data_IF_175377935035
#
_entry.id   IF_175377935035
#
_cell.length_a   1.000
_cell.length_b   1.000
_cell.length_c   1.000
_cell.angle_alpha   90.00
_cell.angle_beta   90.00
_cell.angle_gamma   90.00
#
_symmetry.space_group_name_H-M   'P 1'
#
loop_
_entity.id
_entity.type
_entity.pdbx_description
1 polymer ?
#
# COMPACT_ATOMS: atom_id res chain seq x y z
N UNK A 1 -112.64 10.41 1.78
CA UNK A 1 -111.56 9.02 2.39
C UNK A 1 -110.86 9.32 1.00
N UNK A 2 -109.61 9.79 1.76
CA UNK A 2 -108.09 9.78 0.84
C UNK A 2 -107.16 8.89 1.40
N UNK A 3 -106.82 8.02 0.58
CA UNK A 3 -105.73 7.03 0.98
C UNK A 3 -103.93 7.45 0.29
N UNK A 4 -103.43 7.90 1.40
CA UNK A 4 -102.17 8.40 1.17
C UNK A 4 -101.71 6.97 0.41
N UNK A 5 -100.95 7.34 -0.28
CA UNK A 5 -99.78 6.48 -0.74
C UNK A 5 -97.88 6.47 -0.78
N UNK A 6 -97.51 5.73 0.45
CA UNK A 6 -96.23 6.18 0.78
C UNK A 6 -95.05 5.52 -0.42
N UNK A 7 -94.14 6.61 -0.55
CA UNK A 7 -93.40 5.92 -1.35
C UNK A 7 -91.95 5.60 -0.98
N UNK A 8 -91.54 4.61 -1.52
CA UNK A 8 -90.18 3.89 -0.94
C UNK A 8 -89.02 4.62 -0.49
N UNK A 9 -88.17 4.09 0.21
CA UNK A 9 -87.15 5.09 0.56
C UNK A 9 -86.03 4.12 -0.12
N UNK A 10 -84.95 4.87 -1.28
CA UNK A 10 -83.80 4.09 -1.91
C UNK A 10 -82.99 4.12 -0.54
N UNK A 11 -82.11 3.17 -0.15
CA UNK A 11 -81.06 2.86 0.56
C UNK A 11 -79.88 3.03 -0.34
N UNK A 12 -78.82 4.29 -0.38
CA UNK A 12 -77.45 4.76 -0.95
C UNK A 12 -77.10 3.88 -0.31
N UNK A 13 -76.10 2.82 -0.69
CA UNK A 13 -74.67 2.58 -0.04
C UNK A 13 -73.76 2.62 -0.75
N UNK A 14 -73.00 3.85 0.45
CA UNK A 14 -71.22 4.69 0.24
C UNK A 14 -70.57 3.79 0.04
N UNK A 15 -70.08 3.31 -1.03
CA UNK A 15 -68.65 2.09 -1.36
C UNK A 15 -67.67 3.32 -0.78
N UNK A 16 -66.95 3.32 0.21
CA UNK A 16 -66.15 4.19 0.19
C UNK A 16 -64.73 3.22 -0.28
N UNK A 17 -64.22 4.04 -0.98
CA UNK A 17 -62.73 3.59 -1.63
C UNK A 17 -61.22 4.28 -1.26
N UNK A 18 -60.60 3.27 0.11
CA UNK A 18 -59.81 3.18 0.50
C UNK A 18 -58.40 3.18 -0.19
N UNK A 19 -58.54 4.57 -0.93
CA UNK A 19 -56.89 4.63 -1.80
C UNK A 19 -55.83 4.49 -0.59
N UNK A 20 -55.11 3.50 -0.78
CA UNK A 20 -53.90 3.39 -0.47
C UNK A 20 -52.67 4.03 -0.89
N UNK A 21 -52.35 4.51 -0.55
CA UNK A 21 -50.70 5.66 -1.01
C UNK A 21 -49.49 4.80 -0.43
N UNK A 22 -49.14 4.28 -1.66
CA UNK A 22 -47.79 3.59 -1.83
C UNK A 22 -46.82 5.00 -1.46
N UNK A 23 -46.28 5.38 -0.42
CA UNK A 23 -45.15 6.15 -0.08
C UNK A 23 -43.95 5.36 -0.44
N UNK A 24 -43.39 5.50 -1.45
CA UNK A 24 -42.58 4.58 -1.84
C UNK A 24 -41.06 5.63 -1.48
N UNK A 25 -40.36 4.72 -0.24
CA UNK A 25 -39.18 5.20 -0.03
C UNK A 25 -37.90 5.05 -1.05
N UNK A 26 -37.88 5.70 -1.68
CA UNK A 26 -36.13 5.88 -2.35
C UNK A 26 -35.14 5.90 -1.19
N UNK A 27 -34.62 4.55 -1.29
CA UNK A 27 -33.31 4.55 -0.36
C UNK A 27 -32.76 5.29 -1.56
N UNK A 28 -31.78 6.08 -0.29
CA UNK A 28 -31.15 7.31 -1.33
C UNK A 28 -29.53 6.01 -1.08
N UNK A 29 -28.74 6.23 -2.26
CA UNK A 29 -27.93 5.14 -2.37
C UNK A 29 -26.65 5.42 -0.89
N UNK A 30 -26.75 4.11 -0.20
CA UNK A 30 -25.46 4.58 0.67
C UNK A 30 -24.19 5.30 0.43
N UNK A 31 -24.01 6.24 0.79
CA UNK A 31 -22.75 6.82 0.88
C UNK A 31 -21.66 5.79 1.17
N UNK A 32 -20.32 5.72 -0.12
CA UNK A 32 -19.21 4.62 0.04
C UNK A 32 -18.61 5.46 1.85
N UNK A 33 -18.54 3.88 1.96
CA UNK A 33 -18.00 3.69 3.74
C UNK A 33 -16.33 3.91 3.34
N UNK A 34 -15.86 4.60 3.66
CA UNK A 34 -14.18 4.77 3.65
C UNK A 34 -13.87 4.16 5.28
N UNK A 35 -12.53 3.31 4.54
CA UNK A 35 -12.21 2.67 6.20
C UNK A 35 -11.53 3.80 6.56
N UNK A 36 -11.05 3.66 7.68
CA UNK A 36 -10.33 4.29 8.62
C UNK A 36 -8.81 3.62 9.16
N UNK A 37 -8.05 3.77 9.53
CA UNK A 37 -6.73 3.54 9.97
C UNK A 37 -6.89 1.91 10.69
N UNK A 38 -7.40 1.98 11.69
CA UNK A 38 -8.25 0.36 12.00
C UNK A 38 -8.42 -0.38 11.25
N UNK A 39 -9.75 0.11 10.16
CA UNK A 39 -9.88 -0.75 9.08
C UNK A 39 -8.96 -1.18 8.27
N UNK A 40 -8.21 -0.46 7.74
CA UNK A 40 -7.30 -0.40 6.38
C UNK A 40 -5.95 -1.70 7.31
N UNK A 41 -6.03 -1.30 8.75
CA UNK A 41 -4.73 -2.25 9.28
C UNK A 41 -5.53 -3.58 9.32
N UNK A 42 -6.67 -3.75 9.81
CA UNK A 42 -7.51 -5.04 10.20
C UNK A 42 -7.52 -5.78 8.74
N UNK A 43 -7.74 -5.01 7.33
CA UNK A 43 -7.64 -5.62 6.24
C UNK A 43 -7.08 -6.33 6.38
N UNK A 44 -4.73 -5.43 6.53
CA UNK A 44 -4.02 -6.17 6.20
C UNK A 44 -3.86 -7.48 7.27
N UNK A 45 -4.40 -7.60 8.41
CA UNK A 45 -3.81 -8.90 9.00
C UNK A 45 -4.92 -10.03 8.65
N UNK A 46 -6.30 -9.60 8.42
CA UNK A 46 -7.07 -10.75 7.38
C UNK A 46 -6.43 -10.94 6.22
N UNK A 47 -5.72 -10.20 5.33
CA UNK A 47 -4.93 -10.45 4.05
C UNK A 47 -3.73 -11.50 4.75
N UNK A 48 -3.09 -11.42 5.64
CA UNK A 48 -1.95 -12.44 5.96
C UNK A 48 -2.56 -13.60 6.57
N UNK A 49 -3.53 -13.51 7.08
CA UNK A 49 -4.21 -14.72 7.90
C UNK A 49 -4.83 -15.70 7.41
N UNK A 50 -5.63 -15.00 5.83
CA UNK A 50 -5.63 -15.61 4.83
C UNK A 50 -4.71 -16.21 3.96
N UNK A 51 -3.71 -15.61 4.06
CA UNK A 51 -2.59 -16.31 3.12
C UNK A 51 -1.79 -17.51 3.58
N UNK A 52 -1.41 -16.98 5.09
CA UNK A 52 -1.07 -18.46 5.71
C UNK A 52 -1.88 -19.35 5.61
N UNK A 53 -3.52 -19.13 5.80
CA UNK A 53 -4.55 -20.55 5.54
C UNK A 53 -4.80 -21.08 4.38
N UNK A 54 -4.05 -20.57 3.47
CA UNK A 54 -4.36 -20.85 1.69
C UNK A 54 -5.60 -20.80 1.42
N UNK A 55 -6.38 -19.43 1.91
CA UNK A 55 -7.99 -19.10 1.82
C UNK A 55 -8.30 -18.32 1.65
N UNK A 56 -8.48 -17.64 0.35
CA UNK A 56 -8.65 -16.44 -0.45
C UNK A 56 -10.15 -16.64 0.09
N UNK A 57 -11.11 -16.83 0.30
CA UNK A 57 -12.20 -16.76 0.26
C UNK A 57 -13.04 -16.23 2.03
N UNK A 58 -11.73 -16.29 3.00
CA UNK A 58 -11.65 -15.17 4.16
C UNK A 58 -11.93 -13.89 3.60
N UNK A 59 -11.40 -13.15 2.45
CA UNK A 59 -11.08 -12.33 2.26
C UNK A 59 -12.61 -11.36 2.09
N UNK A 60 -12.52 -10.13 2.28
CA UNK A 60 -13.96 -9.26 2.16
C UNK A 60 -13.46 -8.62 0.57
N UNK A 61 -13.40 -9.45 -0.70
CA UNK A 61 -13.21 -9.32 -1.61
C UNK A 61 -14.05 -7.92 -2.46
N UNK A 62 -14.35 -7.30 -3.57
CA UNK A 62 -15.02 -6.89 -4.83
C UNK A 62 -15.10 -7.85 -5.69
N UNK A 63 -16.29 -7.84 -6.47
CA UNK A 63 -16.62 -8.74 -7.56
C UNK A 63 -15.60 -8.90 -8.12
N UNK A 64 -15.10 -7.56 -8.66
CA UNK A 64 -13.95 -7.87 -9.87
C UNK A 64 -12.44 -7.37 -9.40
N UNK A 65 -12.29 -7.97 -8.06
CA UNK A 65 -10.41 -7.85 -7.18
C UNK A 65 -9.60 -8.46 -8.27
N UNK A 66 -8.97 -7.69 -8.45
CA UNK A 66 -7.02 -8.07 -9.21
C UNK A 66 -6.55 -8.53 -8.13
N UNK A 67 -5.28 -9.31 -8.36
CA UNK A 67 -4.29 -9.81 -8.15
C UNK A 67 -2.90 -10.05 -8.86
N UNK A 68 -1.65 -8.58 -8.27
CA UNK A 68 -0.78 -8.88 -9.21
C UNK A 68 0.29 -9.36 -8.08
N UNK A 69 1.35 -10.24 -8.83
CA UNK A 69 2.30 -10.80 -8.20
C UNK A 69 3.52 -10.42 -8.39
N UNK A 70 4.87 -9.54 -8.28
CA UNK A 70 5.72 -9.41 -8.75
C UNK A 70 5.71 -8.51 -10.13
N UNK A 71 4.12 -7.22 -10.32
CA UNK A 71 4.02 -6.54 -11.12
C UNK A 71 3.60 -7.16 -12.48
N UNK A 72 3.15 -8.58 -12.03
CA UNK A 72 2.52 -9.27 -12.88
C UNK A 72 0.62 -9.57 -12.40
N UNK A 73 0.17 -9.80 -13.57
CA UNK A 73 -1.19 -10.25 -13.38
C UNK A 73 -1.55 -11.58 -12.64
N UNK A 74 -1.70 -12.15 -11.75
CA UNK A 74 -1.58 -13.58 -11.05
C UNK A 74 -3.46 -13.75 -10.48
N UNK A 75 -3.79 -15.24 -10.75
CA UNK A 75 -4.53 -15.69 -10.30
C UNK A 75 -4.46 -15.70 -8.56
N UNK A 76 -5.76 -15.05 -8.04
CA UNK A 76 -5.43 -15.39 -6.62
C UNK A 76 -5.55 -16.64 -5.88
N UNK A 77 -4.78 -16.93 -4.55
CA UNK A 77 -4.74 -18.57 -4.82
C UNK A 77 -3.87 -19.17 -5.41
N UNK A 78 -3.22 -18.59 -6.37
CA UNK A 78 -1.84 -18.89 -6.46
C UNK A 78 -0.60 -18.04 -6.43
N UNK A 79 0.81 -18.52 -7.24
CA UNK A 79 1.99 -18.86 -6.31
C UNK A 79 2.42 -18.51 -5.20
N UNK A 80 2.79 -17.29 -4.69
CA UNK A 80 2.77 -17.43 -2.80
C UNK A 80 1.78 -17.82 -1.65
N UNK A 81 0.42 -17.68 -2.39
CA UNK A 81 -0.96 -18.27 -1.75
C UNK A 81 -0.45 -20.21 -1.43
N UNK A 82 0.30 -20.76 -2.42
CA UNK A 82 0.26 -21.71 -2.35
C UNK A 82 1.29 -22.37 -1.32
N UNK A 83 2.19 -21.37 -1.37
CA UNK A 83 3.70 -21.89 -0.53
C UNK A 83 4.01 -21.49 0.94
N UNK A 84 3.33 -20.49 1.15
CA UNK A 84 3.38 -19.81 2.62
C UNK A 84 3.11 -20.38 3.21
N UNK A 85 3.81 -20.69 4.67
CA UNK A 85 3.69 -21.90 5.65
C UNK A 85 3.61 -20.97 6.99
N UNK A 86 4.17 -19.48 7.12
CA UNK A 86 3.48 -19.06 8.73
C UNK A 86 4.10 -17.81 8.59
N UNK A 87 3.37 -16.93 9.12
CA UNK A 87 3.60 -15.47 9.51
C UNK A 87 5.21 -15.34 10.45
N UNK A 88 6.11 -14.61 9.87
CA UNK A 88 7.17 -13.97 11.04
C UNK A 88 6.79 -13.15 12.04
N UNK A 89 7.86 -12.04 12.65
CA UNK A 89 7.22 -10.98 13.61
C UNK A 89 7.59 -9.85 12.90
N UNK A 90 8.26 -9.41 11.46
CA UNK A 90 8.29 -8.09 11.01
C UNK A 90 6.71 -7.49 10.42
N UNK A 91 6.49 -6.76 10.67
CA UNK A 91 5.07 -6.20 9.82
C UNK A 91 5.44 -4.46 10.14
N UNK A 92 5.42 -3.64 8.87
CA UNK A 92 5.62 -2.03 9.25
C UNK A 92 4.41 -1.60 8.12
N UNK A 93 3.14 -1.49 8.74
CA UNK A 93 2.32 -0.73 7.83
C UNK A 93 2.36 0.47 7.07
N UNK A 94 1.80 0.83 6.30
CA UNK A 94 2.01 2.40 5.58
C UNK A 94 0.10 2.84 5.31
N UNK A 95 -0.63 3.52 5.75
CA UNK A 95 -2.14 3.54 6.12
C UNK A 95 -2.62 4.66 5.32
N UNK A 96 -2.39 4.86 4.14
CA UNK A 96 -3.31 5.72 3.02
C UNK A 96 -4.89 5.95 3.37
N UNK A 97 -5.32 6.55 4.26
CA UNK A 97 -7.08 6.83 4.56
C UNK A 97 -7.55 7.55 3.16
N UNK A 98 -6.85 8.26 3.22
CA UNK A 98 -7.19 9.37 1.76
C UNK A 98 -7.47 8.35 0.58
N UNK A 99 -6.66 7.87 -0.42
CA UNK A 99 -6.76 6.94 -0.83
C UNK A 99 -7.34 5.65 -1.38
N UNK A 100 -7.63 5.27 0.39
CA UNK A 100 -8.24 4.25 0.58
C UNK A 100 -6.77 2.92 0.68
N UNK A 101 -5.49 2.94 0.52
CA UNK A 101 -4.82 1.75 0.11
C UNK A 101 -3.77 1.67 1.68
N UNK A 102 -3.94 0.46 1.83
CA UNK A 102 -3.05 -0.52 3.13
C UNK A 102 -2.05 -1.27 2.16
N UNK A 103 -0.69 0.07 2.73
CA UNK A 103 0.31 -1.19 2.17
C UNK A 103 1.10 -1.61 3.41
N UNK A 104 1.88 -2.69 3.16
CA UNK A 104 2.59 -3.08 4.73
C UNK A 104 3.75 -3.84 3.97
N UNK A 105 4.78 -3.90 4.80
CA UNK A 105 5.94 -4.35 4.65
C UNK A 105 6.17 -5.56 5.65
N UNK A 106 5.98 -7.33 4.92
CA UNK A 106 5.99 -8.27 6.26
C UNK A 106 6.60 -9.50 5.82
N UNK A 107 7.43 -10.35 7.01
CA UNK A 107 8.27 -11.04 6.72
C UNK A 107 7.07 -12.34 7.15
N UNK A 108 7.37 -13.54 5.88
CA UNK A 108 6.71 -14.39 6.02
C UNK A 108 7.63 -16.19 5.91
N UNK A 109 7.29 -17.42 5.58
CA UNK A 109 7.76 -18.01 5.68
C UNK A 109 7.26 -19.30 4.29
N UNK A 110 8.35 -19.60 4.01
CA UNK A 110 7.95 -21.19 3.04
C UNK A 110 8.86 -22.21 3.31
N UNK A 111 8.17 -22.75 4.86
CA UNK A 111 8.93 -23.98 5.15
C UNK A 111 9.89 -23.06 6.29
N UNK A 112 11.25 -23.22 5.80
CA UNK A 112 12.14 -22.94 6.75
C UNK A 112 13.10 -21.65 6.09
N UNK A 113 12.38 -21.17 5.18
CA UNK A 113 13.12 -20.06 3.99
C UNK A 113 12.38 -18.97 4.31
N UNK A 114 12.47 -17.84 4.52
CA UNK A 114 12.49 -16.31 4.75
C UNK A 114 11.81 -15.67 3.41
N UNK A 115 10.76 -15.18 4.08
CA UNK A 115 10.78 -14.19 2.72
C UNK A 115 10.44 -12.83 3.15
N UNK A 116 10.50 -11.57 2.55
CA UNK A 116 10.43 -9.92 2.43
C UNK A 116 9.15 -10.01 1.70
N UNK A 117 8.24 -10.20 2.19
CA UNK A 117 6.71 -9.33 1.35
C UNK A 117 6.20 -8.04 1.49
N UNK A 118 6.24 -7.31 0.37
CA UNK A 118 5.35 -6.01 0.42
C UNK A 118 4.18 -6.24 -0.25
N UNK A 119 2.99 -6.11 0.17
CA UNK A 119 1.85 -5.97 0.15
C UNK A 119 0.86 -4.68 -0.21
N UNK A 120 0.43 -4.18 -0.99
CA UNK A 120 -0.71 -3.38 -1.31
C UNK A 120 -1.60 -3.69 -1.68
N UNK A 121 -3.08 -3.27 -0.49
CA UNK A 121 -4.45 -3.37 -0.61
C UNK A 121 -5.13 -2.43 -1.20
N UNK A 122 -5.71 -2.16 -2.37
CA UNK A 122 -6.62 -1.15 -3.00
C UNK A 122 -8.05 -1.50 -2.54
N UNK A 123 -8.62 -0.35 -1.55
CA UNK A 123 -9.64 -0.80 -0.81
C UNK A 123 -10.76 0.45 -1.21
N UNK A 124 -12.16 -0.52 -1.31
CA UNK A 124 -13.59 0.64 -1.89
C UNK A 124 -14.22 0.04 -1.09
N UNK A 125 -15.81 0.76 -0.84
CA UNK A 125 -16.35 0.82 -0.38
C UNK A 125 -16.29 -0.65 1.30
N UNK A 126 -15.59 -0.16 1.60
CA UNK A 126 -14.75 -1.69 2.78
C UNK A 126 -14.33 -2.89 2.51
N UNK A 127 -14.12 -2.96 1.32
CA UNK A 127 -14.21 -4.39 0.14
C UNK A 127 -12.55 -4.05 -0.36
N UNK A 128 -11.77 -5.11 -0.72
CA UNK A 128 -10.68 -5.25 -1.24
C UNK A 128 -10.73 -5.27 -3.00
N UNK A 129 -10.68 -4.56 -3.78
CA UNK A 129 -10.78 -4.10 -5.09
C UNK A 129 -9.24 -4.54 -5.95
N UNK A 130 -8.52 -4.37 -5.30
CA UNK A 130 -7.10 -4.85 -5.52
C UNK A 130 -5.68 -5.59 -4.73
N UNK A 131 -5.68 -6.16 -5.19
CA UNK A 131 -3.80 -6.90 -4.49
C UNK A 131 -2.60 -6.60 -5.28
N UNK A 132 -1.79 -5.69 -4.65
CA UNK A 132 -0.55 -5.76 -5.45
C UNK A 132 0.75 -5.95 -4.92
N UNK A 133 1.64 -7.25 -5.24
CA UNK A 133 2.59 -7.43 -3.89
C UNK A 133 4.03 -7.65 -4.90
N UNK A 134 4.95 -7.86 -4.06
CA UNK A 134 6.49 -8.09 -4.29
C UNK A 134 6.98 -9.22 -3.91
N UNK A 135 7.44 -10.01 -4.11
CA UNK A 135 7.85 -11.28 -3.32
C UNK A 135 9.45 -11.70 -2.96
N UNK A 136 10.32 -11.15 -2.14
CA UNK A 136 11.82 -11.48 -2.38
C UNK A 136 11.95 -12.57 -1.38
N UNK A 137 12.37 -13.69 -2.05
CA UNK A 137 12.48 -15.10 -1.39
C UNK A 137 14.13 -14.81 -0.99
N UNK A 138 14.79 -15.20 0.32
CA UNK A 138 15.65 -15.35 1.03
C UNK A 138 16.69 -16.78 1.05
N UNK A 139 17.43 -16.80 0.29
CA UNK A 139 18.19 -18.47 0.46
C UNK A 139 19.60 -17.75 1.03
N UNK A 140 20.47 -19.12 1.47
CA UNK A 140 21.57 -18.35 1.98
C UNK A 140 23.01 -17.87 1.68
N UNK A 141 22.86 -18.06 0.09
CA UNK A 141 23.58 -16.79 -0.48
C UNK A 141 22.92 -15.18 -1.33
N UNK A 142 21.49 -15.15 -0.79
CA UNK A 142 20.75 -13.86 -0.30
C UNK A 142 22.01 -12.58 0.10
N UNK A 143 22.75 -11.98 -1.12
CA UNK A 143 23.42 -10.78 -0.82
C UNK A 143 23.07 -9.82 0.87
N UNK A 144 21.71 -10.15 0.85
CA UNK A 144 21.12 -9.06 2.03
C UNK A 144 21.35 -10.36 3.09
N UNK A 145 21.40 -10.48 4.17
CA UNK A 145 21.16 -11.64 5.13
C UNK A 145 20.22 -10.36 6.54
N UNK A 146 18.78 -10.53 6.49
CA UNK A 146 18.68 -9.79 7.36
C UNK A 146 19.10 -9.91 8.89
N UNK A 147 18.60 -8.81 9.67
CA UNK A 147 19.08 -8.41 11.12
C UNK A 147 18.19 -7.47 11.88
N UNK A 148 17.54 -6.95 10.94
CA UNK A 148 16.09 -5.56 11.88
C UNK A 148 14.71 -6.14 11.36
N UNK A 149 14.47 -7.33 11.08
CA UNK A 149 13.27 -7.99 10.85
C UNK A 149 12.40 -8.21 12.64
N UNK A 150 13.13 -8.23 13.53
CA UNK A 150 12.72 -8.20 15.22
C UNK A 150 11.55 -7.55 14.87
N UNK A 151 11.65 -6.13 14.53
CA UNK A 151 10.63 -5.24 15.28
C UNK A 151 10.36 -4.39 14.16
N UNK A 152 9.41 -3.00 14.22
CA UNK A 152 9.19 -1.92 13.40
C UNK A 152 10.24 -1.50 12.90
N UNK A 153 10.39 -0.78 11.79
CA UNK A 153 11.17 0.01 11.36
C UNK A 153 11.47 1.46 12.39
N UNK A 154 12.65 1.64 13.39
CA UNK A 154 12.92 2.80 13.84
C UNK A 154 12.79 3.89 13.56
N UNK A 155 11.52 4.69 14.00
CA UNK A 155 10.61 5.97 14.12
C UNK A 155 10.23 5.91 13.07
N UNK A 156 9.51 4.89 12.05
CA UNK A 156 8.90 4.84 11.31
C UNK A 156 7.36 4.86 11.93
N UNK A 157 6.90 4.57 12.46
CA UNK A 157 5.57 4.72 13.43
C UNK A 157 5.17 6.07 14.61
N UNK A 158 6.15 6.65 14.92
CA UNK A 158 6.77 7.46 15.38
C UNK A 158 5.58 8.64 15.01
N UNK A 159 4.79 9.50 15.91
CA UNK A 159 3.56 10.64 15.23
C UNK A 159 4.87 11.89 14.98
N UNK A 160 4.48 12.26 13.79
CA UNK A 160 4.82 13.43 13.15
C UNK A 160 5.22 14.60 13.84
N UNK A 161 6.54 15.11 14.33
CA UNK A 161 6.42 16.23 15.31
C UNK A 161 5.90 17.37 15.39
N UNK A 162 5.06 17.99 16.19
CA UNK A 162 4.13 19.64 16.56
C UNK A 162 4.80 20.64 15.89
N UNK A 163 4.11 20.98 14.68
CA UNK A 163 4.49 21.36 13.75
C UNK A 163 5.33 21.25 12.47
N UNK A 164 5.50 20.24 12.30
CA UNK A 164 6.60 19.73 11.60
C UNK A 164 5.67 19.48 10.44
N UNK A 165 4.18 18.64 10.54
CA UNK A 165 3.80 18.04 9.56
C UNK A 165 3.35 18.98 8.25
N UNK A 166 3.76 18.09 6.99
CA UNK A 166 4.60 18.67 5.58
C UNK A 166 2.25 18.18 5.03
N UNK A 167 1.85 19.64 3.66
CA UNK A 167 1.29 18.60 2.67
C UNK A 167 1.64 17.46 2.17
N UNK A 168 0.22 16.62 2.05
CA UNK A 168 0.84 15.17 0.98
C UNK A 168 1.86 15.56 -0.22
N UNK A 169 1.33 16.93 -1.20
CA UNK A 169 2.38 17.00 -2.11
C UNK A 169 3.61 17.35 -1.70
N UNK A 170 3.76 17.84 -0.66
CA UNK A 170 5.20 18.20 -0.14
C UNK A 170 6.27 17.29 0.21
N UNK A 171 5.59 16.16 0.85
CA UNK A 171 5.96 14.83 0.82
C UNK A 171 6.40 14.38 -0.54
N UNK A 172 5.15 14.34 -0.92
CA UNK A 172 5.83 13.37 -2.24
C UNK A 172 6.71 14.18 -3.20
N UNK A 173 6.69 15.03 -2.95
CA UNK A 173 7.76 16.02 -3.47
C UNK A 173 9.33 15.61 -2.94
N UNK A 174 9.44 15.53 -1.72
CA UNK A 174 10.85 15.14 -0.64
C UNK A 174 11.17 13.62 -1.17
N UNK A 175 9.93 12.67 -1.24
CA UNK A 175 10.31 11.24 -1.08
C UNK A 175 10.79 11.24 -3.11
N UNK A 176 9.99 12.05 -4.09
CA UNK A 176 11.07 12.37 -5.17
C UNK A 176 12.46 12.51 -5.64
N UNK A 177 13.15 13.65 -4.63
CA UNK A 177 14.45 14.12 -4.60
C UNK A 177 15.43 12.81 -4.50
N UNK A 178 14.72 11.69 -3.67
CA UNK A 178 15.58 10.31 -3.60
C UNK A 178 15.75 9.67 -5.30
N UNK A 179 14.43 9.46 -5.73
CA UNK A 179 14.87 9.31 -7.65
C UNK A 179 15.34 10.14 -7.91
N UNK A 180 15.31 11.25 -7.83
CA UNK A 180 16.73 11.99 -8.88
C UNK A 180 18.15 11.85 -8.27
N UNK A 181 18.45 11.83 -6.81
CA UNK A 181 19.76 11.60 -6.40
C UNK A 181 20.02 9.92 -6.80
N UNK A 182 19.44 9.42 -7.16
CA UNK A 182 19.85 7.91 -7.82
C UNK A 182 19.91 8.08 -9.36
N UNK A 183 19.54 9.19 -9.88
CA UNK A 183 19.53 9.23 -11.43
C UNK A 183 20.78 9.97 -11.70
N UNK A 184 21.05 10.57 -10.78
CA UNK A 184 22.13 11.61 -11.10
C UNK A 184 23.53 10.76 -10.07
N UNK A 185 23.33 9.52 -9.54
CA UNK A 185 24.41 8.93 -8.90
C UNK A 185 24.92 9.58 -7.49
N UNK A 186 24.08 11.10 -7.01
CA UNK A 186 24.55 11.36 -5.89
C UNK A 186 23.68 12.05 -5.31
N UNK A 187 23.49 11.79 -3.53
CA UNK A 187 22.19 12.17 -3.59
C UNK A 187 22.29 13.87 -2.92
N UNK A 188 23.58 14.16 -3.12
CA UNK A 188 23.59 15.50 -2.70
C UNK A 188 23.16 16.18 -4.25
N UNK A 189 23.55 16.13 -5.34
CA UNK A 189 23.43 16.31 -6.10
C UNK A 189 21.63 16.64 -6.81
N UNK A 190 21.39 15.55 -6.53
CA UNK A 190 19.96 15.15 -6.94
C UNK A 190 19.14 15.89 -5.20
N UNK A 191 20.02 16.73 -4.68
CA UNK A 191 18.62 17.84 -3.77
C UNK A 191 18.19 17.00 -2.59
N UNK A 192 18.71 15.74 -2.53
CA UNK A 192 17.65 14.77 -1.71
C UNK A 192 18.03 15.42 0.20
N UNK A 193 17.03 15.78 0.71
CA UNK A 193 17.33 16.53 1.81
C UNK A 193 17.36 15.64 3.31
N UNK A 194 18.00 15.04 3.76
CA UNK A 194 18.22 13.69 4.53
C UNK A 194 18.61 14.34 5.93
N UNK A 195 17.80 13.77 6.54
CA UNK A 195 17.97 14.34 8.59
C UNK A 195 19.47 13.68 9.06
N UNK A 196 19.57 14.84 9.77
CA UNK A 196 21.44 14.04 10.53
C UNK A 196 20.92 12.58 11.02
N UNK A 197 19.96 11.79 11.63
CA UNK A 197 20.02 10.68 11.88
C UNK A 197 19.47 9.64 11.00
N UNK A 198 19.69 10.37 10.36
CA UNK A 198 18.75 9.28 8.59
C UNK A 198 19.23 8.06 8.74
N UNK A 199 18.65 7.12 8.42
CA UNK A 199 19.04 5.76 7.86
C UNK A 199 18.31 4.94 7.21
N UNK A 200 18.78 3.71 6.05
CA UNK A 200 18.01 3.31 4.93
C UNK A 200 18.49 1.76 5.71
N UNK A 201 16.92 0.94 5.51
CA UNK A 201 16.90 -0.29 5.93
C UNK A 201 16.54 -1.05 4.62
N UNK A 202 17.44 -1.91 3.88
CA UNK A 202 17.27 -2.75 2.73
C UNK A 202 17.24 -4.24 2.82
N UNK A 203 15.69 -4.87 2.39
CA UNK A 203 15.69 -6.12 2.99
C UNK A 203 16.49 -6.82 4.22
N UNK A 204 15.75 -5.68 4.96
CA UNK A 204 15.98 -6.00 6.79
C UNK A 204 17.35 -5.36 7.22
N UNK A 205 18.30 -4.91 6.20
CA UNK A 205 19.75 -4.98 6.33
C UNK A 205 20.16 -3.11 6.80
N UNK A 206 20.80 -2.57 7.86
CA UNK A 206 21.34 -1.31 7.40
C UNK A 206 21.92 -1.79 6.48
N UNK A 207 21.79 -0.38 5.35
CA UNK A 207 22.54 -0.10 4.21
C UNK A 207 23.40 1.09 4.27
N UNK A 208 22.68 2.32 5.01
CA UNK A 208 23.40 3.46 5.17
C UNK A 208 22.34 4.12 6.42
N UNK A 209 23.57 5.30 6.83
CA UNK A 209 22.99 6.30 7.63
C UNK A 209 23.45 5.62 9.10
N UNK A 210 22.66 6.40 10.28
CA UNK A 210 22.82 5.62 11.38
C UNK A 210 22.63 4.27 11.92
N UNK A 211 23.89 3.72 12.23
CA UNK A 211 23.20 2.26 12.42
C UNK A 211 24.07 1.12 11.71
N UNK A 212 24.54 1.67 10.64
CA UNK A 212 25.54 1.19 9.64
C UNK A 212 26.98 0.67 9.72
N UNK A 213 27.44 -0.20 10.15
CA UNK A 213 28.46 -0.76 10.60
C UNK A 213 29.76 -0.38 9.72
N UNK A 214 29.81 -0.18 8.66
CA UNK A 214 30.76 -0.03 7.11
C UNK A 214 31.28 1.56 7.04
N UNK A 215 32.28 0.90 6.69
CA UNK A 215 32.70 2.55 6.34
C UNK A 215 32.39 3.17 5.07
N UNK A 216 32.32 4.78 5.27
CA UNK A 216 31.73 5.44 4.09
C UNK A 216 30.42 5.26 3.68
N UNK A 217 29.50 4.57 3.98
CA UNK A 217 28.07 4.10 4.35
C UNK A 217 27.04 5.46 4.87
N UNK A 218 27.26 6.72 5.53
CA UNK A 218 26.65 7.90 5.07
C UNK A 218 26.05 7.62 4.31
N UNK A 219 24.63 8.76 4.55
CA UNK A 219 23.49 9.36 3.13
C UNK A 219 24.12 9.27 2.42
N UNK A 220 25.07 10.97 2.44
CA UNK A 220 25.80 11.44 1.41
C UNK A 220 27.25 10.95 0.89
N UNK A 221 27.61 10.27 1.66
CA UNK A 221 29.35 9.82 1.51
C UNK A 221 29.13 8.30 0.59
N UNK A 222 28.13 7.78 0.59
CA UNK A 222 27.77 6.34 -0.11
C UNK A 222 28.26 6.26 -1.48
N UNK A 223 28.74 5.35 -2.04
CA UNK A 223 28.68 5.56 -3.54
C UNK A 223 27.44 5.05 -4.23
N UNK A 224 26.81 5.59 -4.74
CA UNK A 224 25.92 5.73 -5.31
C UNK A 224 26.28 5.09 -7.06
N UNK A 225 24.90 3.93 -7.22
CA UNK A 225 25.45 3.64 -8.69
C UNK A 225 24.12 4.82 -9.63
N UNK A 226 24.70 4.84 -10.59
CA UNK A 226 23.44 5.76 -11.57
C UNK A 226 22.77 5.18 -12.07
N UNK A 227 21.43 5.29 -11.97
CA UNK A 227 20.24 5.05 -12.66
C UNK A 227 19.62 5.84 -13.31
N UNK A 228 19.56 6.08 -14.88
CA UNK A 228 19.05 7.61 -15.94
C UNK A 228 18.35 7.41 -15.90
N UNK A 229 17.58 6.00 -15.84
CA UNK A 229 16.23 5.18 -16.43
C UNK A 229 15.46 4.90 -15.51
N UNK A 230 15.63 5.66 -13.90
CA UNK A 230 14.98 4.89 -12.83
C UNK A 230 13.58 5.48 -13.05
N UNK A 231 12.54 4.92 -12.82
CA UNK A 231 11.66 5.86 -12.87
C UNK A 231 10.41 5.49 -11.35
N UNK A 232 9.93 6.03 -10.92
CA UNK A 232 8.79 5.89 -9.71
C UNK A 232 7.25 6.23 -9.69
N UNK A 233 6.40 5.61 -8.97
CA UNK A 233 4.85 5.95 -8.52
C UNK A 233 4.71 5.92 -7.36
N UNK A 234 3.92 6.83 -7.34
CA UNK A 234 3.61 7.19 -5.21
C UNK A 234 2.15 5.91 -5.18
N UNK A 235 2.90 4.95 -4.57
CA UNK A 235 2.41 3.83 -3.92
C UNK A 235 1.23 3.92 -2.95
N UNK A 236 1.50 4.30 -1.81
CA UNK A 236 0.53 5.15 -0.84
C UNK A 236 1.38 5.99 -0.06
N UNK A 237 0.14 7.24 0.71
CA UNK A 237 0.77 8.31 1.10
C UNK A 237 0.41 8.22 2.77
N UNK A 238 0.96 7.89 3.92
CA UNK A 238 0.44 7.64 5.25
C UNK A 238 0.65 8.99 5.69
N UNK A 239 -0.20 9.97 5.65
CA UNK A 239 -0.55 11.69 5.90
C UNK A 239 -0.12 11.65 7.47
N UNK A 240 -0.50 10.56 8.46
CA UNK A 240 -0.47 10.71 10.07
C UNK A 240 0.68 10.47 10.65
N UNK A 241 1.33 9.68 9.96
CA UNK A 241 2.79 9.14 10.19
C UNK A 241 3.50 9.99 9.33
N UNK A 242 3.52 10.71 8.44
CA UNK A 242 4.22 11.05 7.32
C UNK A 242 4.91 10.39 6.65
N UNK A 243 4.76 8.96 5.96
CA UNK A 243 5.25 8.21 5.34
C UNK A 243 4.64 8.28 3.52
N UNK A 244 5.73 8.20 2.93
CA UNK A 244 5.40 7.72 1.18
C UNK A 244 6.25 6.83 1.15
N UNK A 245 5.23 5.89 0.54
CA UNK A 245 5.73 4.44 -0.45
C UNK A 245 5.78 4.67 -2.15
N UNK A 246 6.68 4.60 -2.17
CA UNK A 246 7.29 4.37 -3.40
C UNK A 246 7.54 3.27 -4.29
N UNK A 247 6.48 3.13 -5.54
CA UNK A 247 7.07 1.98 -6.23
C UNK A 247 8.05 2.12 -7.01
N UNK A 248 9.03 1.53 -7.14
CA UNK A 248 10.12 2.16 -7.77
C UNK A 248 10.92 0.99 -8.79
N UNK A 249 11.39 1.32 -10.43
CA UNK A 249 12.17 0.45 -10.80
C UNK A 249 13.35 1.44 -11.47
N UNK A 250 14.55 0.28 -11.05
CA UNK A 250 16.03 1.59 -11.12
C UNK A 250 16.01 1.11 -12.65
N UNK A 251 15.45 0.50 -13.59
CA UNK A 251 15.72 0.69 -15.05
C UNK A 251 17.21 -0.14 -15.30
N UNK A 252 17.61 -0.27 -16.46
CA UNK A 252 18.55 -1.31 -17.04
C UNK A 252 20.37 -0.54 -16.16
N UNK A 253 20.81 -1.57 -15.56
CA UNK A 253 22.05 -0.89 -14.76
C UNK A 253 22.95 -2.29 -15.17
N UNK A 254 22.87 -2.75 -16.44
CA UNK A 254 23.83 -3.97 -16.54
C UNK A 254 23.98 -4.83 -15.46
N UNK A 255 24.34 -5.99 -14.66
CA UNK A 255 24.41 -7.33 -14.25
C UNK A 255 23.91 -7.48 -12.76
N UNK A 256 23.91 -5.94 -12.26
CA UNK A 256 24.25 -5.55 -10.92
C UNK A 256 22.88 -6.60 -10.27
N UNK A 257 22.12 -7.09 -10.96
CA UNK A 257 20.32 -7.71 -10.16
C UNK A 257 20.50 -8.63 -10.83
N UNK A 258 21.29 -9.47 -11.37
CA UNK A 258 21.09 -10.36 -12.81
C UNK A 258 20.87 -9.72 -14.29
N UNK A 259 21.30 -10.35 -14.86
CA UNK A 259 21.57 -10.56 -16.29
C UNK A 259 19.92 -10.36 -16.87
N UNK A 260 19.67 -9.08 -17.30
CA UNK A 260 18.40 -9.35 -18.18
C UNK A 260 17.36 -8.41 -16.88
N UNK A 261 17.98 -8.32 -15.43
CA UNK A 261 17.09 -7.70 -14.62
C UNK A 261 17.77 -6.48 -14.39
N UNK A 262 16.21 -5.93 -13.70
CA UNK A 262 16.21 -4.54 -12.72
C UNK A 262 16.09 -4.88 -11.28
N UNK A 263 16.27 -3.90 -10.59
CA UNK A 263 15.46 -3.73 -9.15
C UNK A 263 14.64 -3.04 -9.42
N UNK A 264 13.60 -3.66 -8.69
CA UNK A 264 11.85 -3.31 -8.27
C UNK A 264 11.68 -3.52 -6.76
N UNK A 265 11.43 -2.25 -6.07
CA UNK A 265 11.23 -1.98 -5.11
C UNK A 265 9.74 -1.26 -4.63
N UNK A 266 9.28 -1.48 -3.28
CA UNK A 266 8.79 -1.25 -2.44
C UNK A 266 9.06 -0.39 -1.62
N UNK A 267 9.48 1.06 -1.20
CA UNK A 267 10.08 1.91 -0.38
C UNK A 267 9.54 2.95 0.32
N UNK A 268 9.63 2.71 1.12
CA UNK A 268 9.25 3.82 2.58
C UNK A 268 10.03 4.62 2.63
N UNK A 269 9.57 6.16 3.01
CA UNK A 269 10.11 6.97 3.12
C UNK A 269 9.56 7.77 4.46
N UNK A 270 10.20 7.89 5.77
CA UNK A 270 9.64 8.58 6.94
C UNK A 270 10.18 9.99 7.10
N UNK A 271 8.82 11.07 6.38
CA UNK A 271 9.28 12.49 6.22
C UNK A 271 8.61 13.57 6.60
N UNK A 272 8.91 14.25 7.55
CA UNK A 272 8.54 15.63 8.60
C UNK A 272 9.73 16.87 8.12
N UNK A 273 8.81 18.02 8.49
CA UNK A 273 9.83 19.17 8.24
C UNK A 273 10.75 19.36 7.62
N UNK A 274 10.47 18.32 5.93
CA UNK A 274 11.32 19.32 4.44
C UNK A 274 11.94 17.97 4.78
N UNK A 275 12.46 17.12 5.80
CA UNK A 275 13.59 16.05 5.64
C UNK A 275 12.71 14.76 5.53
N UNK A 276 13.75 13.55 4.96
CA UNK A 276 13.82 12.21 5.19
C UNK A 276 14.89 11.89 6.38
N UNK A 277 14.04 10.89 7.33
CA UNK A 277 14.57 10.24 8.45
C UNK A 277 14.63 9.28 8.76
N UNK A 278 13.76 8.70 8.32
CA UNK A 278 14.31 6.66 7.99
C UNK A 278 13.91 5.95 6.71
N UNK A 279 14.14 5.44 6.16
CA UNK A 279 13.78 4.63 5.05
C UNK A 279 14.01 3.03 5.10
N UNK A 280 12.90 2.57 4.46
CA UNK A 280 12.60 0.92 4.49
C UNK A 280 12.50 0.54 2.93
N UNK A 281 13.06 -0.16 2.49
CA UNK A 281 12.58 -1.20 0.95
C UNK A 281 12.94 -2.67 1.23
N UNK A 282 11.88 -3.08 0.48
CA UNK A 282 11.35 -4.24 -0.08
C UNK A 282 11.87 -4.40 -1.49
N UNK A 283 12.67 -5.46 -1.79
CA UNK A 283 13.26 -5.19 -3.34
C UNK A 283 13.55 -6.68 -4.04
N UNK A 284 13.73 -6.52 -5.59
CA UNK A 284 13.74 -8.20 -5.38
C UNK A 284 14.46 -7.24 -7.66
N UNK A 285 15.31 -8.67 -8.14
CA UNK A 285 15.06 -8.49 -9.46
C UNK A 285 14.53 -8.89 -9.87
N UNK A 286 13.93 -7.93 -10.85
CA UNK A 286 12.35 -8.42 -11.92
C UNK A 286 13.28 -7.80 -13.29
N UNK A 287 12.39 -8.58 -14.66
CA UNK A 287 12.78 -8.45 -16.26
C UNK A 287 12.97 -7.23 -16.71
N UNK A 288 13.97 -6.22 -17.08
CA UNK A 288 14.23 -5.29 -17.57
C UNK A 288 12.82 -4.33 -18.16
N UNK A 289 12.49 -3.54 -17.99
CA UNK A 289 11.22 -3.14 -18.77
C UNK A 289 10.27 -3.34 -17.84
N UNK A 290 9.94 -4.09 -16.52
CA UNK A 290 8.56 -3.69 -16.07
C UNK A 290 8.32 -2.74 -15.28
N UNK A 291 6.91 -2.99 -15.67
CA UNK A 291 6.61 -1.06 -15.38
C UNK A 291 5.26 -1.94 -13.79
N UNK A 292 4.84 -0.80 -13.40
CA UNK A 292 4.05 -0.71 -12.24
C UNK A 292 2.64 -1.41 -12.97
N UNK A 293 1.90 -2.42 -13.15
CA UNK A 293 0.82 -2.71 -13.30
C UNK A 293 -0.67 -1.48 -12.42
N UNK A 294 -0.31 -0.92 -11.72
CA UNK A 294 -1.29 -0.15 -10.85
C UNK A 294 -1.23 1.20 -10.87
N UNK A 295 -1.98 1.93 -11.40
CA UNK A 295 -1.58 3.43 -11.52
C UNK A 295 -0.94 4.03 -9.92
N UNK A 296 -0.32 5.67 -9.97
CA UNK A 296 0.29 5.61 -8.95
C UNK A 296 -0.89 6.55 -8.23
N UNK A 297 -1.07 5.81 -7.02
CA UNK A 297 -2.25 6.94 -6.10
C UNK A 297 -2.29 8.15 -6.15
N UNK A 298 -1.15 9.41 -6.18
CA UNK A 298 -1.51 10.43 -6.73
C UNK A 298 -0.52 11.34 -7.72
N UNK A 299 -0.78 11.87 -8.57
CA UNK A 299 -0.17 12.54 -9.63
C UNK A 299 1.21 13.13 -9.20
N UNK A 300 2.39 12.48 -10.23
CA UNK A 300 3.86 12.87 -9.58
C UNK A 300 3.83 14.71 -9.81
N UNK A 301 4.44 15.25 -9.24
CA UNK A 301 4.67 16.63 -8.93
C UNK A 301 5.31 17.23 -10.31
N UNK A 302 5.14 17.99 -11.12
CA UNK A 302 6.05 18.41 -12.27
C UNK A 302 7.42 19.37 -11.48
#
# INVERSE_FOLDING_TARGET
MIQQRRAPVAKITALAMLSVLFVGFSQAPAAAENCDRACLAGLITQYVDALVAHDPSKLPLAENARFTEDSQAAKLGEGIWKTVTAKGQFRQDYLDTKRQVAATHVQVYEGKNQLLYAVLLHVKDRKIEGIETLVQRLTPESRFQPTELGKPIRGMNDPVPSGKKQSRESMIKTALTYTEGLRVGSFTDGGTPFAPENYRVENGVITAGGGCGRPDCGMYSQNIMVHPSVIANVAAVDEENGVVVLWMNFGHTGSSYGEGNSLVTFEAFKIWGGQIHAINAFFRGLPVGTGRFWPSADPIPK
#
